data_IF_584680102928
#
_entry.id   IF_584680102928
#
_cell.length_a   1.000
_cell.length_b   1.000
_cell.length_c   1.000
_cell.angle_alpha   90.00
_cell.angle_beta   90.00
_cell.angle_gamma   90.00
#
_symmetry.space_group_name_H-M   'P 1'
#
loop_
_entity.id
_entity.type
_entity.pdbx_description
1 polymer ?
#
# COMPACT_ATOMS: atom_id res chain seq x y z
N UNK A 1 29.16 -16.80 -39.78
CA UNK A 1 28.24 -15.63 -39.02
C UNK A 1 27.87 -14.47 -40.06
N UNK A 2 26.75 -14.23 -41.09
CA UNK A 2 26.79 -13.10 -41.87
C UNK A 2 26.22 -11.79 -40.89
N UNK A 3 27.06 -10.58 -41.31
CA UNK A 3 26.76 -9.65 -41.32
C UNK A 3 25.47 -9.12 -40.45
N UNK A 4 24.25 -9.49 -41.19
CA UNK A 4 22.44 -9.13 -41.54
C UNK A 4 22.67 -9.72 -40.15
N UNK A 5 22.85 -11.23 -39.73
CA UNK A 5 22.78 -12.55 -38.88
C UNK A 5 23.72 -11.62 -37.31
N UNK A 6 24.20 -11.39 -37.37
CA UNK A 6 24.98 -10.54 -36.11
C UNK A 6 24.27 -9.13 -35.78
N UNK A 7 23.22 -8.47 -36.68
CA UNK A 7 22.55 -7.09 -36.34
C UNK A 7 21.37 -7.38 -35.75
N UNK A 8 20.86 -8.58 -36.83
CA UNK A 8 19.53 -8.85 -35.71
C UNK A 8 19.34 -9.98 -34.47
N UNK A 9 20.49 -10.29 -34.49
CA UNK A 9 20.66 -10.79 -33.27
C UNK A 9 20.91 -9.56 -31.48
N UNK A 10 21.86 -8.58 -31.90
CA UNK A 10 22.00 -7.36 -31.37
C UNK A 10 20.82 -6.90 -30.82
N UNK A 11 20.03 -6.40 -32.28
CA UNK A 11 19.24 -5.77 -32.03
C UNK A 11 17.78 -6.84 -30.83
N UNK A 12 17.87 -7.93 -31.12
CA UNK A 12 17.26 -9.11 -30.46
C UNK A 12 17.31 -9.04 -28.81
N UNK A 13 18.74 -9.12 -28.58
CA UNK A 13 18.88 -8.66 -27.22
C UNK A 13 18.52 -7.34 -26.56
N UNK A 14 18.95 -6.07 -27.51
CA UNK A 14 18.60 -4.73 -26.75
C UNK A 14 17.58 -5.01 -26.72
N UNK A 15 16.26 -5.39 -27.08
CA UNK A 15 14.93 -5.22 -27.11
C UNK A 15 14.35 -6.47 -25.78
N UNK A 16 15.61 -7.16 -25.70
CA UNK A 16 14.94 -8.41 -24.21
C UNK A 16 15.53 -7.47 -22.91
N UNK A 17 16.41 -6.72 -23.24
CA UNK A 17 17.30 -5.91 -22.42
C UNK A 17 16.28 -5.13 -21.91
N UNK A 18 15.46 -4.00 -22.87
CA UNK A 18 14.36 -3.41 -22.76
C UNK A 18 13.17 -3.84 -22.20
N UNK A 19 12.83 -4.55 -22.54
CA UNK A 19 11.63 -5.06 -22.06
C UNK A 19 11.70 -5.81 -20.49
N UNK A 20 13.07 -6.38 -20.28
CA UNK A 20 13.06 -6.45 -18.96
C UNK A 20 13.61 -5.73 -18.23
N UNK A 21 13.97 -4.66 -18.12
CA UNK A 21 14.05 -3.20 -17.30
C UNK A 21 12.34 -2.89 -17.33
N UNK A 22 12.05 -2.32 -18.73
CA UNK A 22 10.52 -2.19 -18.28
C UNK A 22 9.42 -2.71 -17.71
N UNK A 23 10.02 -4.36 -17.72
CA UNK A 23 8.78 -5.30 -16.32
C UNK A 23 9.42 -5.07 -15.19
N UNK A 24 10.64 -5.22 -14.98
CA UNK A 24 11.47 -4.37 -13.82
C UNK A 24 10.89 -3.21 -13.12
N UNK A 25 11.25 -2.15 -14.14
CA UNK A 25 10.39 -0.62 -13.72
C UNK A 25 9.17 -1.11 -13.05
N UNK A 26 7.72 -1.51 -13.66
CA UNK A 26 6.39 -1.95 -13.36
C UNK A 26 6.43 -2.85 -12.30
N UNK A 27 7.02 -3.74 -11.91
CA UNK A 27 7.08 -4.20 -10.81
C UNK A 27 7.69 -3.70 -9.65
N UNK A 28 8.22 -2.59 -9.84
CA UNK A 28 9.23 -1.36 -8.77
C UNK A 28 8.59 -0.92 -8.44
N UNK A 29 7.55 0.01 -9.50
CA UNK A 29 6.45 1.30 -9.33
C UNK A 29 5.16 1.27 -9.39
N UNK A 30 4.98 -0.11 -9.70
CA UNK A 30 3.41 -0.60 -9.64
C UNK A 30 2.79 -1.39 -8.20
N UNK A 31 4.11 -1.40 -7.41
CA UNK A 31 4.15 -1.81 -6.39
C UNK A 31 4.13 -0.93 -5.15
N UNK A 32 3.36 -0.50 -4.36
CA UNK A 32 4.31 0.91 -3.12
C UNK A 32 5.70 0.56 -2.91
N UNK A 33 5.77 1.68 -3.40
CA UNK A 33 7.82 1.77 -3.24
C UNK A 33 8.47 1.22 -1.68
N UNK A 34 7.26 2.21 -1.19
CA UNK A 34 7.55 2.00 0.81
C UNK A 34 6.43 1.81 1.33
N UNK A 35 6.20 1.63 2.28
CA UNK A 35 5.64 0.86 3.06
C UNK A 35 4.22 2.60 3.56
N UNK A 36 5.21 3.60 3.16
CA UNK A 36 4.37 5.01 4.00
C UNK A 36 3.03 4.94 2.46
N UNK A 37 3.84 4.58 1.17
CA UNK A 37 2.76 4.96 -0.04
C UNK A 37 1.72 4.04 0.37
N UNK A 38 1.83 2.54 0.28
CA UNK A 38 0.84 1.57 0.45
C UNK A 38 -0.18 2.04 1.46
N UNK A 39 0.30 2.48 2.80
CA UNK A 39 -0.82 3.34 3.71
C UNK A 39 -1.67 4.07 3.25
N UNK A 40 -0.44 5.33 2.41
CA UNK A 40 -1.48 6.35 1.91
C UNK A 40 -2.33 5.68 0.25
N UNK A 41 -1.86 4.79 -0.13
CA UNK A 41 -3.07 4.70 -1.19
C UNK A 41 -4.41 3.71 -0.20
N UNK A 42 -3.82 2.99 0.85
CA UNK A 42 -5.51 2.20 0.84
C UNK A 42 -6.35 3.11 1.91
N UNK A 43 -5.71 3.64 2.34
CA UNK A 43 -6.18 4.93 3.03
C UNK A 43 -7.03 6.37 1.96
N UNK A 44 -6.69 6.36 0.82
CA UNK A 44 -7.12 6.78 0.19
C UNK A 44 -6.53 8.80 0.41
N UNK A 45 -5.09 8.87 0.80
CA UNK A 45 -4.65 10.09 1.19
C UNK A 45 -5.26 11.00 2.66
N UNK A 46 -6.17 10.03 3.13
CA UNK A 46 -6.96 10.52 4.69
C UNK A 46 -5.88 10.11 5.75
N UNK A 47 -4.78 10.02 5.45
CA UNK A 47 -3.85 9.66 6.68
C UNK A 47 -3.52 11.06 7.47
N UNK A 48 -4.17 11.51 8.41
CA UNK A 48 -3.48 12.18 9.50
C UNK A 48 -2.03 11.92 10.18
N UNK A 49 -1.74 10.90 10.32
CA UNK A 49 -0.38 10.45 11.28
C UNK A 49 -0.36 9.18 10.91
N UNK A 50 1.22 9.26 10.10
CA UNK A 50 1.99 7.86 10.00
C UNK A 50 3.08 8.10 10.35
N UNK A 51 3.63 7.24 11.49
CA UNK A 51 5.30 6.98 12.13
C UNK A 51 5.50 5.45 12.18
N UNK A 52 6.51 5.49 12.12
CA UNK A 52 7.07 3.64 12.02
C UNK A 52 8.45 4.41 13.11
N UNK A 53 8.26 3.47 14.36
CA UNK A 53 9.11 3.33 15.73
C UNK A 53 9.73 2.20 15.80
N UNK A 54 10.73 1.45 15.83
CA UNK A 54 11.06 0.36 16.61
C UNK A 54 10.42 -0.79 15.82
N UNK A 55 9.87 -0.94 14.63
CA UNK A 55 9.19 -1.95 14.23
C UNK A 55 7.74 -2.04 14.64
N UNK A 56 7.19 -0.47 15.48
CA UNK A 56 5.81 -0.18 15.42
C UNK A 56 5.26 0.98 14.56
N UNK A 57 4.83 0.25 13.39
CA UNK A 57 3.50 1.66 12.83
C UNK A 57 2.65 1.91 13.45
N UNK A 58 1.93 3.17 13.64
CA UNK A 58 1.61 3.91 14.09
C UNK A 58 0.30 4.63 13.08
N UNK A 59 -0.85 4.82 12.71
CA UNK A 59 -1.90 5.45 11.76
C UNK A 59 -2.69 5.66 12.64
N UNK A 60 -3.03 6.94 12.29
CA UNK A 60 -4.14 7.98 12.12
C UNK A 60 -4.64 8.42 10.88
N UNK A 61 -6.10 7.87 10.40
CA UNK A 61 -6.69 8.20 9.27
C UNK A 61 -8.26 8.77 9.58
N UNK A 62 -8.55 9.58 8.79
CA UNK A 62 -10.09 10.06 9.00
C UNK A 62 -10.70 9.24 7.88
N UNK A 63 -11.89 9.13 7.83
CA UNK A 63 -12.55 8.04 7.48
C UNK A 63 -14.30 8.88 6.35
N UNK A 64 -13.84 8.77 4.68
CA UNK A 64 -14.46 9.75 3.98
C UNK A 64 -16.08 9.34 4.09
N UNK A 65 -17.05 9.20 3.62
CA UNK A 65 -18.36 9.32 3.13
C UNK A 65 -19.36 9.27 4.30
N UNK A 66 -19.10 9.76 5.41
CA UNK A 66 -20.31 9.81 6.69
C UNK A 66 -20.89 10.92 6.51
N UNK A 67 -22.05 10.85 6.23
CA UNK A 67 -23.08 12.18 6.19
C UNK A 67 -23.96 12.31 7.47
N UNK A 68 -23.26 11.49 8.56
CA UNK A 68 -23.90 11.55 9.91
C UNK A 68 -25.09 10.56 10.01
N UNK A 69 -25.48 10.18 8.86
CA UNK A 69 -26.31 8.90 9.19
C UNK A 69 -26.15 7.70 9.44
N UNK A 70 -26.76 7.11 10.86
CA UNK A 70 -26.58 5.80 11.04
C UNK A 70 -25.84 4.54 10.06
N UNK A 71 -26.95 4.57 8.79
CA UNK A 71 -26.17 3.78 7.79
C UNK A 71 -25.06 4.77 7.05
N UNK A 72 -24.46 5.35 7.11
CA UNK A 72 -23.58 5.52 6.66
C UNK A 72 -22.22 5.70 7.72
N UNK A 73 -23.06 5.51 8.66
CA UNK A 73 -21.88 5.36 9.76
C UNK A 73 -21.37 3.82 10.38
N UNK A 74 -22.38 2.58 9.55
CA UNK A 74 -22.28 1.76 9.64
C UNK A 74 -21.22 1.11 8.29
N UNK A 75 -21.50 1.74 7.24
CA UNK A 75 -20.61 1.54 6.26
C UNK A 75 -19.49 1.87 6.17
N UNK A 76 -19.13 3.32 7.05
CA UNK A 76 -17.95 3.62 6.73
C UNK A 76 -17.06 3.26 7.95
N UNK A 77 -17.62 2.74 9.13
CA UNK A 77 -16.89 1.66 10.18
C UNK A 77 -16.31 -0.15 8.86
N UNK A 78 -17.12 -0.34 8.12
CA UNK A 78 -16.91 -1.35 7.31
C UNK A 78 -16.07 -1.34 6.35
N UNK A 79 -16.13 -0.35 5.99
CA UNK A 79 -15.05 0.03 5.28
C UNK A 79 -13.33 0.54 5.79
N UNK A 80 -13.47 1.31 7.24
CA UNK A 80 -12.37 1.43 8.05
C UNK A 80 -12.01 0.21 8.23
N UNK A 81 -12.75 -1.07 8.57
CA UNK A 81 -11.89 -2.06 8.86
C UNK A 81 -11.31 -3.28 7.59
N UNK A 82 -12.39 -2.45 6.27
CA UNK A 82 -11.63 -3.27 5.39
C UNK A 82 -10.00 -2.84 5.19
N UNK A 83 -10.49 -1.53 4.83
CA UNK A 83 -8.80 -0.66 4.88
C UNK A 83 -7.57 -1.32 5.64
N UNK A 84 -7.86 -1.49 7.27
CA UNK A 84 -7.15 -2.14 8.28
C UNK A 84 -6.89 -3.84 7.81
N UNK A 85 -7.82 -4.37 7.41
CA UNK A 85 -7.23 -5.56 6.31
C UNK A 85 -6.17 -5.64 5.44
N UNK A 86 -6.70 -5.14 4.73
CA UNK A 86 -6.04 -4.24 3.47
C UNK A 86 -4.35 -4.13 3.54
N UNK A 87 -4.18 -3.32 4.47
CA UNK A 87 -3.07 -2.91 5.09
C UNK A 87 -2.59 -4.11 5.77
N UNK A 88 -2.83 -4.94 6.82
CA UNK A 88 -2.11 -6.16 7.49
C UNK A 88 -1.61 -7.17 6.18
N UNK A 89 -2.33 -7.21 5.26
CA UNK A 89 -2.32 -8.25 4.44
C UNK A 89 -1.28 -7.49 3.35
N UNK A 90 -0.98 -6.19 3.13
CA UNK A 90 0.17 -5.64 2.29
C UNK A 90 1.51 -5.74 3.13
N UNK A 91 1.42 -5.74 4.88
CA UNK A 91 2.33 -5.37 5.24
C UNK A 91 3.10 -6.97 5.49
N UNK A 92 2.22 -8.15 4.99
CA UNK A 92 2.89 -9.44 5.31
C UNK A 92 3.54 -9.47 3.92
N UNK A 93 2.60 -9.59 2.84
CA UNK A 93 2.63 -9.98 1.83
C UNK A 93 3.81 -9.66 0.95
N UNK A 94 4.15 -7.97 1.27
CA UNK A 94 5.58 -7.44 0.42
C UNK A 94 6.79 -6.97 2.04
N UNK A 95 6.30 -8.18 3.04
CA UNK A 95 7.38 -8.46 4.12
C UNK A 95 8.02 -7.16 4.65
N UNK A 96 7.52 -6.04 5.31
CA UNK A 96 7.74 -4.98 5.55
C UNK A 96 8.25 -5.33 7.23
N UNK A 97 9.63 -4.44 7.50
CA UNK A 97 9.88 -4.83 9.19
C UNK A 97 9.35 -3.86 9.88
N UNK A 98 8.20 -4.79 10.21
CA UNK A 98 6.89 -4.33 11.12
C UNK A 98 6.45 -5.09 12.23
N UNK A 99 6.63 -5.06 12.96
CA UNK A 99 5.91 -5.82 14.54
C UNK A 99 4.98 -6.00 14.71
N UNK A 100 4.22 -4.64 15.15
CA UNK A 100 3.19 -4.26 15.05
C UNK A 100 2.57 -2.94 13.88
N UNK A 101 0.87 -2.94 13.90
CA UNK A 101 0.38 -2.05 13.48
C UNK A 101 -0.43 -1.44 14.78
N UNK A 102 -0.67 -0.04 15.10
CA UNK A 102 -1.81 0.53 15.58
C UNK A 102 -2.29 1.43 14.91
N UNK A 103 -3.42 0.83 14.44
CA UNK A 103 -4.16 2.00 13.78
C UNK A 103 -5.75 2.08 14.52
N UNK A 104 -5.50 3.63 14.57
CA UNK A 104 -6.94 4.18 14.18
C UNK A 104 -7.48 5.42 13.42
N UNK A 105 -8.99 4.81 13.56
CA UNK A 105 -9.63 5.58 12.44
C UNK A 105 -10.97 6.62 13.28
N UNK A 106 -10.94 7.81 12.66
CA UNK A 106 -11.81 8.94 13.38
C UNK A 106 -12.79 9.18 12.17
N UNK A 107 -13.95 9.66 12.76
CA UNK A 107 -14.67 10.24 12.15
C UNK A 107 -15.24 11.57 12.29
N UNK A 108 -15.09 12.66 11.85
CA UNK A 108 -15.20 14.09 12.33
C UNK A 108 -14.69 14.00 13.72
N UNK A 109 -13.26 13.70 13.51
CA UNK A 109 -12.67 13.81 14.82
C UNK A 109 -12.79 13.29 16.15
N UNK A 110 -13.50 12.24 15.76
CA UNK A 110 -14.26 11.06 16.52
C UNK A 110 -13.28 9.64 16.27
N UNK A 111 -12.80 9.32 17.46
CA UNK A 111 -12.58 7.56 17.41
C UNK A 111 -13.48 6.68 17.21
N UNK A 112 -13.82 6.00 16.06
CA UNK A 112 -14.61 4.97 16.32
C UNK A 112 -13.98 3.41 16.20
N UNK A 113 -12.63 3.81 15.39
CA UNK A 113 -11.92 2.25 15.43
C UNK A 113 -10.86 2.33 15.92
N UNK A 114 -10.05 1.44 16.67
CA UNK A 114 -8.32 1.25 17.45
C UNK A 114 -8.59 0.52 17.53
N UNK A 115 -7.57 -0.34 16.61
CA UNK A 115 -6.98 -1.53 16.63
C UNK A 115 -5.17 -1.44 16.73
N UNK A 116 -5.02 -2.59 17.38
CA UNK A 116 -3.53 -3.19 17.40
C UNK A 116 -3.54 -4.57 16.98
N UNK A 117 -2.74 -4.57 15.97
CA UNK A 117 -2.59 -5.83 15.01
C UNK A 117 -1.00 -6.25 15.34
N UNK A 118 -1.00 -7.40 15.79
CA UNK A 118 0.30 -8.38 15.70
C UNK A 118 0.98 -9.00 14.20
N UNK A 119 1.94 -8.28 13.76
CA UNK A 119 2.31 -9.41 12.33
C UNK A 119 3.43 -10.37 13.26
N UNK A 120 2.86 -11.59 12.70
CA UNK A 120 3.71 -12.87 12.95
C UNK A 120 4.95 -13.31 11.87
#
# INVERSE_FOLDING_TARGET
MTKKLRLKFEIAVILLIFVSCTFFAYRTLGKPVNLHHAVTQIFDDHVAVYRVKDGVMTIRAEAEGWDGSGWSQSNARRDGLRKISKLYAAVIDENYPVKQINVTVTYFGKKEIERTLYIK
#
